data_IF_189808953267
#
_entry.id   IF_189808953267
#
_cell.length_a   1.000
_cell.length_b   1.000
_cell.length_c   1.000
_cell.angle_alpha   90.00
_cell.angle_beta   90.00
_cell.angle_gamma   90.00
#
_symmetry.space_group_name_H-M   'P 1'
#
loop_
_entity.id
_entity.type
_entity.pdbx_description
1 polymer ?
#
# COMPACT_ATOMS: atom_id res chain seq x y z
N UNK A 1 -36.34 -18.93 -13.02
CA UNK A 1 -35.12 -18.51 -13.95
C UNK A 1 -33.76 -19.22 -13.73
N UNK A 2 -33.60 -20.17 -14.45
CA UNK A 2 -32.50 -20.89 -14.24
C UNK A 2 -31.20 -20.13 -13.88
N UNK A 3 -30.34 -20.37 -12.85
CA UNK A 3 -29.20 -20.21 -12.51
C UNK A 3 -28.11 -20.98 -13.15
N UNK A 4 -27.70 -20.54 -14.69
CA UNK A 4 -26.60 -21.30 -15.33
C UNK A 4 -25.47 -20.90 -15.29
N UNK A 5 -24.32 -21.84 -14.65
CA UNK A 5 -22.88 -21.67 -14.51
C UNK A 5 -22.19 -22.48 -15.25
N UNK A 6 -21.40 -21.65 -15.87
CA UNK A 6 -19.82 -22.45 -17.17
C UNK A 6 -18.58 -22.73 -16.15
N UNK A 7 -17.91 -23.77 -16.18
CA UNK A 7 -16.72 -24.65 -16.53
C UNK A 7 -16.00 -23.70 -17.28
N UNK A 8 -14.98 -22.91 -16.93
CA UNK A 8 -13.80 -22.89 -18.20
C UNK A 8 -12.72 -23.86 -18.64
N UNK A 9 -12.58 -24.66 -19.36
CA UNK A 9 -11.55 -25.63 -19.32
C UNK A 9 -10.65 -25.16 -20.38
N UNK A 10 -9.71 -25.29 -20.48
CA UNK A 10 -8.15 -25.06 -21.25
C UNK A 10 -7.36 -26.32 -21.81
N UNK A 11 -7.57 -26.81 -22.71
CA UNK A 11 -7.34 -28.13 -23.29
C UNK A 11 -6.55 -27.90 -24.69
N UNK A 12 -5.24 -28.21 -24.81
CA UNK A 12 -4.65 -27.98 -26.18
C UNK A 12 -4.73 -26.84 -26.73
N UNK A 13 -4.75 -25.57 -25.84
CA UNK A 13 -5.07 -23.80 -26.79
C UNK A 13 -6.06 -23.81 -27.02
N UNK A 14 -7.38 -24.78 -27.01
CA UNK A 14 -8.69 -24.51 -27.67
C UNK A 14 -9.60 -24.30 -25.99
N UNK A 15 -10.64 -23.03 -25.93
CA UNK A 15 -11.76 -22.35 -25.03
C UNK A 15 -13.00 -23.36 -25.64
N UNK A 16 -13.26 -24.39 -24.36
CA UNK A 16 -14.35 -25.05 -24.62
C UNK A 16 -15.04 -24.53 -23.24
N UNK A 17 -16.11 -24.76 -23.19
CA UNK A 17 -17.42 -24.21 -22.70
C UNK A 17 -18.02 -25.41 -22.00
N UNK A 18 -18.40 -25.85 -20.79
CA UNK A 18 -19.07 -27.02 -20.06
C UNK A 18 -20.29 -26.27 -19.11
N UNK A 19 -21.56 -26.81 -20.06
CA UNK A 19 -22.28 -26.73 -18.79
C UNK A 19 -22.74 -27.08 -17.45
N UNK A 20 -22.77 -26.59 -16.56
CA UNK A 20 -22.57 -27.06 -15.03
C UNK A 20 -24.30 -27.24 -14.60
N UNK A 21 -25.02 -28.05 -13.94
CA UNK A 21 -25.94 -28.11 -13.97
C UNK A 21 -26.23 -28.43 -11.97
N UNK A 22 -26.23 -27.12 -11.84
CA UNK A 22 -25.54 -26.77 -10.03
C UNK A 22 -26.89 -27.09 -9.18
N UNK A 23 -27.13 -28.18 -8.70
CA UNK A 23 -28.16 -28.31 -7.87
C UNK A 23 -26.45 -29.00 -6.72
N UNK A 24 -26.74 -27.96 -5.65
CA UNK A 24 -25.67 -27.94 -4.81
C UNK A 24 -24.09 -27.68 -4.44
N UNK A 25 -24.43 -26.10 -3.27
CA UNK A 25 -23.09 -25.88 -3.04
C UNK A 25 -22.49 -24.82 -4.23
N UNK A 26 -23.24 -23.39 -3.82
CA UNK A 26 -22.27 -21.80 -4.04
C UNK A 26 -21.77 -21.92 -2.63
N UNK A 27 -20.84 -21.82 -2.31
CA UNK A 27 -20.17 -20.96 -1.48
C UNK A 27 -19.45 -20.05 -2.09
N UNK A 28 -19.80 -19.02 -1.89
CA UNK A 28 -19.55 -17.43 -2.73
C UNK A 28 -18.18 -17.55 -2.47
N UNK A 29 -17.25 -18.28 -2.92
CA UNK A 29 -15.97 -17.50 -3.27
C UNK A 29 -16.01 -16.69 -4.69
N UNK A 30 -16.09 -15.08 -4.11
CA UNK A 30 -15.78 -13.66 -4.98
C UNK A 30 -15.90 -14.47 -6.05
N UNK A 31 -16.37 -14.02 -7.05
CA UNK A 31 -16.36 -14.10 -8.45
C UNK A 31 -14.89 -12.95 -8.75
N UNK A 32 -14.89 -11.88 -7.97
CA UNK A 32 -13.89 -11.55 -7.95
C UNK A 32 -12.34 -12.08 -7.71
N UNK A 33 -12.14 -12.74 -6.98
CA UNK A 33 -10.95 -14.13 -6.61
C UNK A 33 -10.88 -15.18 -7.53
N UNK A 34 -11.88 -15.49 -8.33
CA UNK A 34 -11.48 -16.32 -9.24
C UNK A 34 -10.99 -15.34 -10.96
N UNK A 35 -12.03 -14.45 -10.86
CA UNK A 35 -11.65 -13.43 -11.81
C UNK A 35 -9.70 -12.95 -11.81
N UNK A 36 -9.89 -12.55 -10.33
CA UNK A 36 -8.17 -12.07 -10.01
C UNK A 36 -7.16 -13.49 -10.02
N UNK A 37 -7.48 -14.52 -9.84
CA UNK A 37 -6.66 -15.70 -10.49
C UNK A 37 -6.22 -15.98 -12.19
N UNK A 38 -7.66 -15.92 -12.85
CA UNK A 38 -7.42 -15.63 -14.49
C UNK A 38 -6.61 -14.31 -14.86
N UNK A 39 -6.55 -13.58 -14.42
CA UNK A 39 -6.16 -12.67 -14.57
C UNK A 39 -4.17 -12.84 -14.50
N UNK A 40 -3.83 -13.13 -12.81
CA UNK A 40 -2.65 -13.87 -12.51
C UNK A 40 -2.44 -14.51 -13.68
N UNK A 41 -3.44 -15.64 -14.37
CA UNK A 41 -2.99 -17.02 -15.29
C UNK A 41 -2.48 -16.35 -16.52
N UNK A 42 -3.06 -15.27 -17.07
CA UNK A 42 -3.30 -14.50 -18.22
C UNK A 42 -1.90 -13.71 -18.60
N UNK A 43 -1.93 -13.13 -16.95
CA UNK A 43 -0.47 -11.96 -17.15
C UNK A 43 0.96 -12.83 -17.27
N UNK A 44 0.77 -13.93 -16.81
CA UNK A 44 2.21 -14.65 -16.64
C UNK A 44 2.12 -15.73 -17.96
N UNK A 45 0.65 -15.81 -18.88
CA UNK A 45 1.52 -16.13 -20.25
C UNK A 45 1.55 -14.97 -21.08
N UNK A 46 0.73 -13.84 -21.01
CA UNK A 46 1.74 -13.02 -22.22
C UNK A 46 2.76 -12.25 -21.08
N UNK A 47 4.02 -12.21 -21.61
CA UNK A 47 4.90 -11.67 -21.43
C UNK A 47 4.71 -10.03 -21.40
N UNK A 48 3.83 -9.58 -20.86
CA UNK A 48 3.62 -7.98 -20.90
C UNK A 48 4.78 -7.57 -19.58
N UNK A 49 5.36 -6.84 -20.04
CA UNK A 49 6.40 -5.72 -19.70
C UNK A 49 5.03 -5.19 -18.53
N UNK A 50 5.30 -5.26 -17.28
CA UNK A 50 4.99 -4.49 -16.03
C UNK A 50 4.90 -3.00 -16.42
N UNK A 51 3.82 -2.09 -17.18
CA UNK A 51 4.59 -1.14 -16.94
C UNK A 51 5.28 -0.11 -16.01
N UNK A 52 6.04 0.33 -15.91
CA UNK A 52 6.55 1.54 -14.87
C UNK A 52 5.85 2.66 -14.85
N UNK A 53 5.23 3.35 -13.96
CA UNK A 53 4.77 4.80 -13.59
C UNK A 53 5.58 5.42 -13.12
N UNK A 54 6.71 6.67 -13.23
CA UNK A 54 7.44 7.34 -12.99
C UNK A 54 6.61 8.38 -12.58
N UNK A 55 7.01 8.35 -10.79
CA UNK A 55 6.34 9.24 -9.84
C UNK A 55 7.13 10.87 -10.12
N UNK A 56 7.19 11.84 -10.02
CA UNK A 56 8.36 13.19 -9.40
C UNK A 56 8.25 13.15 -8.02
N UNK A 57 8.86 14.26 -7.57
CA UNK A 57 9.09 14.63 -6.78
C UNK A 57 7.78 15.60 -6.33
N UNK A 58 7.54 16.60 -7.43
CA UNK A 58 6.21 17.42 -7.24
C UNK A 58 5.06 16.78 -7.06
N UNK A 59 4.88 15.72 -8.12
CA UNK A 59 4.23 15.41 -8.02
C UNK A 59 3.44 14.58 -6.27
N UNK A 60 4.46 13.86 -5.85
CA UNK A 60 4.55 13.52 -4.75
C UNK A 60 4.02 14.14 -3.54
N UNK A 61 4.94 15.30 -3.58
CA UNK A 61 4.65 16.39 -2.80
C UNK A 61 3.10 17.01 -3.21
N UNK A 62 2.75 17.47 -4.30
CA UNK A 62 1.45 18.15 -4.45
C UNK A 62 0.37 16.86 -3.91
N UNK A 63 0.42 15.86 -4.21
CA UNK A 63 -0.50 14.90 -3.76
C UNK A 63 -0.48 14.80 -2.21
N UNK A 64 0.33 14.49 -1.89
CA UNK A 64 0.54 14.67 -0.26
C UNK A 64 0.13 15.64 0.65
N UNK A 65 0.05 16.61 -0.46
CA UNK A 65 -0.87 18.21 0.40
C UNK A 65 -2.50 17.72 0.61
N UNK A 66 -2.70 17.15 -1.11
CA UNK A 66 -3.87 16.94 -1.38
C UNK A 66 -4.42 15.89 -0.29
N UNK A 67 -3.97 15.16 0.11
CA UNK A 67 -4.15 14.27 1.34
C UNK A 67 -4.37 14.77 2.65
N UNK A 68 -3.25 15.96 2.83
CA UNK A 68 -3.77 16.68 4.00
C UNK A 68 -4.81 17.17 4.01
N UNK A 69 -5.58 17.97 2.85
CA UNK A 69 -6.53 18.66 2.85
C UNK A 69 -7.99 18.07 2.91
N UNK A 70 -7.85 16.45 2.02
CA UNK A 70 -8.76 15.79 2.44
C UNK A 70 -8.73 15.02 4.13
N UNK A 71 -7.88 15.03 4.66
CA UNK A 71 -7.96 14.16 6.06
C UNK A 71 -8.62 15.79 6.84
N UNK A 72 -8.25 17.41 6.35
CA UNK A 72 -8.59 18.18 7.61
C UNK A 72 -9.91 18.01 7.00
N UNK A 73 -10.77 17.95 5.78
CA UNK A 73 -11.85 18.25 5.55
C UNK A 73 -12.78 17.26 6.34
N UNK A 74 -12.67 15.76 6.33
CA UNK A 74 -13.32 14.58 6.74
C UNK A 74 -13.36 14.94 8.58
N UNK A 75 -12.74 16.20 9.11
CA UNK A 75 -12.50 16.38 10.21
C UNK A 75 -12.37 15.63 11.27
N UNK A 76 -10.94 14.50 10.73
CA UNK A 76 -10.23 14.03 11.35
C UNK A 76 -9.09 14.84 11.68
N UNK A 77 -8.93 15.05 13.46
CA UNK A 77 -7.61 15.78 13.68
C UNK A 77 -6.62 14.45 14.50
N UNK A 78 -5.66 14.38 13.60
CA UNK A 78 -4.53 13.12 14.27
C UNK A 78 -3.63 13.83 15.49
N UNK A 79 -4.10 13.21 16.56
CA UNK A 79 -2.79 13.29 17.62
C UNK A 79 -1.78 12.70 17.15
N UNK A 80 -1.61 11.43 16.50
CA UNK A 80 -0.38 11.12 16.35
C UNK A 80 -0.08 10.63 14.83
N UNK A 81 1.11 10.83 14.01
CA UNK A 81 1.18 10.89 12.58
C UNK A 81 2.37 9.83 12.70
N UNK A 82 1.99 8.89 11.80
CA UNK A 82 3.47 7.71 11.83
C UNK A 82 3.56 7.24 10.24
N UNK A 83 4.73 7.94 9.70
CA UNK A 83 5.17 7.83 8.48
C UNK A 83 6.32 6.39 8.11
N UNK A 84 5.39 5.44 7.36
CA UNK A 84 6.74 4.53 7.01
C UNK A 84 7.88 4.81 6.24
N UNK A 85 8.51 4.34 7.71
CA UNK A 85 10.05 4.43 6.32
C UNK A 85 9.86 3.00 5.72
N UNK A 86 10.30 3.67 3.95
CA UNK A 86 11.17 4.87 3.85
C UNK A 86 10.08 5.62 3.34
N UNK A 87 9.04 5.46 2.30
CA UNK A 87 8.73 5.83 1.20
C UNK A 87 7.50 6.87 1.75
N UNK A 88 6.68 6.19 2.93
CA UNK A 88 5.64 7.01 4.14
C UNK A 88 6.60 8.52 4.70
N UNK A 89 7.73 8.32 5.09
CA UNK A 89 7.98 9.35 6.00
C UNK A 89 8.45 10.92 4.52
N UNK A 90 8.60 10.76 3.49
CA UNK A 90 8.08 12.38 2.74
C UNK A 90 6.79 12.93 1.94
N UNK A 91 5.71 12.05 2.34
CA UNK A 91 4.27 11.80 2.75
C UNK A 91 3.89 12.16 3.53
N UNK A 92 4.70 11.87 4.74
CA UNK A 92 3.96 12.01 6.47
C UNK A 92 4.21 13.22 6.61
N UNK A 93 5.48 13.84 6.36
CA UNK A 93 6.15 15.22 6.31
C UNK A 93 5.18 16.65 5.49
N UNK A 94 5.01 16.00 4.53
CA UNK A 94 4.22 16.76 3.95
C UNK A 94 2.82 17.21 4.41
N UNK A 95 1.88 15.99 4.77
CA UNK A 95 0.69 15.92 5.30
C UNK A 95 0.67 16.67 7.27
N UNK A 96 1.77 16.31 7.93
CA UNK A 96 1.99 16.91 8.89
C UNK A 96 1.76 18.52 8.79
N UNK A 97 2.42 19.33 7.52
CA UNK A 97 3.05 20.69 7.50
C UNK A 97 1.66 21.20 7.61
N UNK A 98 0.88 20.46 6.06
CA UNK A 98 -0.07 20.81 5.58
C UNK A 98 -1.17 21.19 7.13
N UNK A 99 -1.62 20.12 7.87
CA UNK A 99 -1.92 20.06 9.31
C UNK A 99 -2.01 20.84 9.87
N UNK A 100 -0.78 21.17 9.98
CA UNK A 100 -0.57 22.19 11.16
C UNK A 100 -0.44 23.43 10.46
N UNK A 101 -0.13 24.04 9.21
CA UNK A 101 -0.91 25.25 8.82
C UNK A 101 -2.84 25.33 9.18
N UNK A 102 -3.13 24.33 9.29
CA UNK A 102 -5.02 24.21 9.13
C UNK A 102 -4.72 24.09 10.47
N UNK A 103 -4.49 24.40 11.70
CA UNK A 103 -4.81 24.09 13.05
C UNK A 103 -4.54 22.98 13.19
N UNK A 104 -4.13 22.03 13.02
CA UNK A 104 -3.53 20.94 13.53
C UNK A 104 -2.81 20.60 13.65
N UNK A 105 -1.96 20.32 14.81
CA UNK A 105 -0.58 20.11 15.50
C UNK A 105 -1.18 18.65 15.71
N UNK A 106 -0.41 17.67 15.22
CA UNK A 106 0.05 16.35 15.84
C UNK A 106 1.65 15.81 16.31
N UNK A 107 1.57 15.28 16.84
CA UNK A 107 3.43 14.33 17.16
C UNK A 107 3.45 13.55 15.85
N UNK A 108 4.87 13.04 15.84
CA UNK A 108 5.24 12.67 14.62
C UNK A 108 6.16 11.61 14.76
N UNK A 109 6.67 10.12 14.20
CA UNK A 109 7.38 9.64 14.13
C UNK A 109 7.81 8.87 12.94
N UNK A 110 8.76 8.50 12.08
CA UNK A 110 9.04 7.12 11.59
C UNK A 110 9.06 5.82 12.01
N UNK A 111 8.24 5.09 11.44
CA UNK A 111 8.04 3.25 12.03
C UNK A 111 9.21 2.87 10.61
N UNK A 112 9.48 1.91 11.19
CA UNK A 112 9.99 0.49 10.01
C UNK A 112 9.62 -0.12 9.89
N UNK A 113 9.01 -0.75 8.42
CA UNK A 113 9.02 -2.30 8.30
C UNK A 113 9.62 -3.18 7.57
N UNK A 114 10.68 -4.17 8.42
CA UNK A 114 11.03 -5.22 7.45
C UNK A 114 10.44 -6.57 7.04
N UNK A 115 10.50 -6.91 5.93
CA UNK A 115 10.27 -8.13 5.50
C UNK A 115 11.66 -9.39 5.72
N UNK A 116 10.99 -10.45 6.42
CA UNK A 116 11.86 -11.55 7.07
C UNK A 116 11.70 -12.66 6.15
N UNK A 117 12.66 -14.20 5.86
CA UNK A 117 12.25 -14.81 5.17
C UNK A 117 12.84 -15.77 6.48
N UNK A 118 12.19 -16.40 6.80
CA UNK A 118 12.58 -17.76 7.89
C UNK A 118 13.33 -18.91 7.00
N UNK A 119 13.94 -19.63 7.83
CA UNK A 119 14.85 -20.42 7.11
C UNK A 119 14.31 -21.85 7.12
N UNK A 120 13.04 -21.32 7.32
CA UNK A 120 12.07 -22.89 7.02
C UNK A 120 10.88 -22.79 6.85
N UNK A 121 10.17 -21.11 6.20
CA UNK A 121 8.89 -20.59 6.40
C UNK A 121 8.78 -20.11 4.93
N UNK A 122 8.10 -20.39 4.29
CA UNK A 122 7.19 -20.02 3.12
C UNK A 122 6.17 -18.61 3.40
N UNK A 123 6.19 -18.23 4.56
CA UNK A 123 5.54 -17.10 4.78
C UNK A 123 6.38 -15.90 4.94
N UNK A 124 6.45 -15.31 4.34
CA UNK A 124 6.92 -13.50 4.32
C UNK A 124 6.40 -13.22 5.65
N UNK A 125 6.59 -13.05 6.98
CA UNK A 125 7.07 -12.24 8.12
C UNK A 125 7.22 -10.60 8.25
N UNK A 126 6.64 -9.96 8.56
CA UNK A 126 6.94 -8.47 8.60
C UNK A 126 7.02 -7.95 9.94
N UNK A 127 7.99 -7.32 10.23
CA UNK A 127 8.82 -6.86 12.07
C UNK A 127 8.54 -5.44 11.47
N UNK A 128 8.07 -5.02 12.76
CA UNK A 128 8.37 -3.78 13.19
C UNK A 128 8.69 -2.98 14.04
N UNK A 129 9.66 -1.89 13.62
CA UNK A 129 10.58 -1.40 14.61
C UNK A 129 10.07 0.27 14.65
N UNK A 130 11.13 0.68 16.18
CA UNK A 130 10.58 2.16 16.11
C UNK A 130 9.45 2.47 16.63
N UNK A 131 8.72 1.40 16.81
CA UNK A 131 6.80 1.59 17.49
C UNK A 131 6.85 2.11 19.44
N UNK A 132 7.81 1.62 19.85
CA UNK A 132 7.99 1.62 21.44
C UNK A 132 7.59 3.18 21.90
N UNK A 133 7.87 4.54 20.90
CA UNK A 133 8.16 5.86 21.03
C UNK A 133 5.91 5.73 21.22
N UNK A 134 5.62 5.23 19.97
CA UNK A 134 3.96 4.95 20.09
C UNK A 134 3.17 4.73 21.12
N UNK A 135 4.00 3.40 21.85
CA UNK A 135 3.27 2.37 22.71
C UNK A 135 3.63 3.40 24.56
N UNK A 136 4.83 4.06 24.36
CA UNK A 136 4.66 5.20 25.82
C UNK A 136 4.09 6.23 25.71
N UNK A 137 3.64 6.80 24.49
CA UNK A 137 3.49 8.25 24.04
C UNK A 137 1.67 8.39 23.78
N UNK A 138 0.78 7.20 23.89
CA UNK A 138 -0.14 7.14 23.07
C UNK A 138 -1.16 6.73 23.98
N UNK A 139 -2.57 7.12 24.06
CA UNK A 139 -3.40 6.54 24.64
C UNK A 139 -4.71 6.08 23.89
N UNK A 140 -5.58 5.56 24.35
CA UNK A 140 -6.52 4.82 23.88
C UNK A 140 -7.61 6.16 22.54
N UNK A 141 -7.56 7.23 23.37
CA UNK A 141 -8.69 8.42 23.40
C UNK A 141 -8.14 9.05 21.80
N UNK A 142 -7.10 8.81 21.59
CA UNK A 142 -5.82 9.51 20.96
C UNK A 142 -6.03 8.95 19.64
N UNK A 143 -5.94 10.14 18.23
CA UNK A 143 -6.32 9.41 17.10
C UNK A 143 -4.59 9.54 16.27
N UNK A 144 -4.75 8.24 15.22
CA UNK A 144 -3.17 8.35 15.02
C UNK A 144 -3.74 7.95 13.66
N UNK A 145 -2.87 8.61 12.61
CA UNK A 145 -2.80 8.52 11.33
C UNK A 145 -1.37 7.78 10.99
N UNK A 146 -1.94 6.81 10.21
CA UNK A 146 -0.74 5.92 9.37
C UNK A 146 -0.95 6.29 8.08
N UNK A 147 0.58 6.46 7.96
CA UNK A 147 0.93 7.38 6.38
C UNK A 147 2.05 6.55 5.44
N UNK A 148 1.82 5.91 4.31
CA UNK A 148 2.60 5.51 3.51
C UNK A 148 2.60 5.93 2.18
N UNK A 149 3.66 5.90 1.16
CA UNK A 149 3.49 6.69 -0.20
C UNK A 149 1.86 5.52 -1.04
N UNK A 150 2.66 4.45 -0.94
CA UNK A 150 1.92 3.47 -1.41
C UNK A 150 1.11 2.44 -0.34
N UNK A 151 -0.22 1.65 -0.73
CA UNK A 151 -0.81 0.65 -0.22
C UNK A 151 -1.01 -0.22 -1.56
N UNK A 152 0.01 -1.07 -1.55
CA UNK A 152 -0.07 -2.20 -2.18
C UNK A 152 -0.49 -3.32 -1.69
N UNK A 153 -0.23 -4.71 -0.63
CA UNK A 153 -0.38 -5.29 -0.61
C UNK A 153 -0.85 -5.56 0.78
N UNK A 154 -0.65 -4.37 1.69
CA UNK A 154 -1.72 -4.37 3.01
C UNK A 154 -0.66 -4.96 4.17
N UNK A 155 0.32 -5.63 3.74
CA UNK A 155 1.17 -6.47 4.81
C UNK A 155 1.97 -5.92 5.79
N UNK A 156 2.23 -4.80 5.23
CA UNK A 156 3.37 -3.50 6.19
C UNK A 156 2.24 -3.08 7.35
N UNK A 157 1.01 -2.27 6.49
CA UNK A 157 0.39 -1.86 7.33
C UNK A 157 -0.67 -3.28 8.27
N UNK A 158 -1.26 -4.25 7.60
CA UNK A 158 -1.29 -5.16 8.64
C UNK A 158 -0.56 -5.49 9.61
N UNK A 159 0.93 -5.54 9.66
CA UNK A 159 1.97 -5.85 10.95
C UNK A 159 1.95 -4.57 11.74
N UNK A 160 2.32 -3.48 10.92
CA UNK A 160 1.85 -2.39 12.19
C UNK A 160 0.67 -2.27 13.24
N UNK A 161 -0.17 -2.39 12.51
CA UNK A 161 -1.96 -2.86 13.37
C UNK A 161 -2.27 -4.04 14.64
N UNK A 162 -1.14 -5.13 13.94
CA UNK A 162 -1.10 -6.25 14.93
C UNK A 162 -0.36 -5.46 16.02
N UNK A 163 1.02 -5.02 15.82
CA UNK A 163 2.31 -4.67 16.67
C UNK A 163 1.63 -3.62 17.77
N UNK A 164 1.10 -3.08 17.14
CA UNK A 164 0.11 -2.18 18.28
C UNK A 164 -0.85 -2.65 19.46
N UNK A 165 -1.78 -3.79 18.35
CA UNK A 165 -2.83 -4.42 19.53
C UNK A 165 -2.20 -5.06 20.52
N UNK A 166 -1.08 -5.96 20.27
CA UNK A 166 -0.37 -6.64 20.99
C UNK A 166 0.55 -6.06 22.03
N UNK A 167 1.12 -5.17 21.76
CA UNK A 167 1.68 -4.10 22.73
C UNK A 167 0.90 -3.16 23.49
N UNK A 168 0.43 -2.47 22.87
CA UNK A 168 -0.51 -1.12 23.43
C UNK A 168 -1.70 -1.55 24.09
N UNK A 169 -1.97 -2.84 23.76
CA UNK A 169 -3.29 -3.51 24.86
C UNK A 169 -4.18 -2.79 24.69
N UNK A 170 -4.48 -2.01 26.19
CA UNK A 170 -5.51 -1.20 26.18
C UNK A 170 -5.32 0.24 25.89
N UNK A 171 -4.44 0.72 25.56
CA UNK A 171 -4.50 1.97 25.37
C UNK A 171 -4.25 2.18 23.88
N UNK A 172 -4.26 1.09 22.92
CA UNK A 172 -4.77 1.13 21.51
C UNK A 172 -5.09 2.14 21.16
N UNK A 173 -5.53 3.32 20.13
CA UNK A 173 -6.04 4.44 19.60
C UNK A 173 -7.71 3.31 19.49
N UNK A 174 -8.94 3.81 19.58
CA UNK A 174 -9.77 3.64 18.99
C UNK A 174 -10.20 3.91 17.71
N UNK A 175 -9.61 5.40 17.04
CA UNK A 175 -9.61 6.21 15.78
C UNK A 175 -8.17 5.34 14.79
N UNK A 176 -7.68 4.52 14.36
CA UNK A 176 -6.55 4.88 13.57
C UNK A 176 -6.89 4.59 12.10
N UNK A 177 -6.50 5.71 11.39
CA UNK A 177 -7.03 5.73 9.55
C UNK A 177 -5.37 5.82 9.00
N UNK A 178 -5.64 5.45 8.03
CA UNK A 178 -4.47 5.82 6.90
C UNK A 178 -4.68 6.24 5.90
N UNK A 179 -3.58 7.23 5.18
CA UNK A 179 -3.48 8.01 4.22
C UNK A 179 -2.65 7.26 3.01
N UNK A 180 -2.57 7.42 2.11
CA UNK A 180 -1.52 7.31 1.42
C UNK A 180 -2.04 7.82 -0.09
N UNK A 181 -1.19 8.32 -1.11
CA UNK A 181 -1.22 8.84 -2.43
C UNK A 181 -2.00 7.82 -3.50
N UNK A 182 -1.05 6.37 -3.48
CA UNK A 182 -1.50 5.29 -4.20
C UNK A 182 -1.93 4.39 -3.62
N UNK A 183 -3.23 3.84 -4.25
CA UNK A 183 -3.64 1.92 -3.37
C UNK A 183 -4.07 1.28 -5.08
N UNK A 184 -3.27 0.65 -4.35
CA UNK A 184 -3.25 -1.24 -5.83
C UNK A 184 -4.22 -1.81 -5.29
N UNK A 185 -5.95 -2.07 -5.57
CA UNK A 185 -6.76 -2.82 -5.05
C UNK A 185 -6.97 -3.94 -5.82
N UNK A 186 -6.17 -4.60 -6.53
CA UNK A 186 -5.77 -5.99 -7.21
C UNK A 186 -4.72 -6.27 -6.47
N UNK A 187 -4.10 -5.75 -5.76
CA UNK A 187 -2.94 -6.21 -5.17
C UNK A 187 -3.44 -6.29 -3.54
N UNK A 188 -3.75 -5.99 -3.00
CA UNK A 188 -4.40 -6.08 -1.60
C UNK A 188 -5.05 -7.24 -1.17
N UNK A 189 -4.20 -7.49 -0.33
CA UNK A 189 -4.34 -9.32 0.01
C UNK A 189 -5.35 -9.65 1.58
N UNK A 190 -5.28 -7.79 2.28
CA UNK A 190 -6.20 -7.85 3.15
C UNK A 190 -7.54 -7.27 2.94
N UNK A 191 -8.59 -7.30 4.19
CA UNK A 191 -9.59 -6.90 3.70
C UNK A 191 -9.62 -5.24 4.43
N UNK A 192 -8.84 -4.84 4.53
CA UNK A 192 -8.78 -3.14 5.14
C UNK A 192 -8.27 -2.44 3.86
N UNK A 193 -8.97 -1.59 3.15
CA UNK A 193 -8.53 -0.35 2.15
C UNK A 193 -8.43 1.30 2.87
N UNK A 194 -7.18 1.87 2.53
CA UNK A 194 -6.98 3.20 3.35
C UNK A 194 -7.87 4.14 3.32
N UNK A 195 -8.09 4.88 4.12
CA UNK A 195 -9.16 5.85 4.52
C UNK A 195 -9.16 6.75 3.47
N UNK A 196 -8.11 7.30 3.18
CA UNK A 196 -7.61 8.75 2.47
C UNK A 196 -6.37 7.76 1.07
N UNK A 197 -6.77 8.40 -0.09
CA UNK A 197 -6.01 8.01 -1.08
C UNK A 197 -5.98 9.00 -2.25
N UNK A 198 -5.71 9.49 -2.79
CA UNK A 198 -5.56 10.12 -3.98
C UNK A 198 -5.99 9.19 -5.89
N UNK A 199 -5.08 7.91 -5.73
CA UNK A 199 -4.90 7.93 -7.30
C UNK A 199 -4.89 6.47 -6.63
N UNK A 200 -5.61 5.22 -7.56
CA UNK A 200 -5.49 3.87 -7.74
C UNK A 200 -4.90 3.41 -9.10
N UNK A 201 -4.01 2.03 -8.93
CA UNK A 201 -3.20 1.63 -9.90
C UNK A 201 -2.72 0.25 -9.52
N UNK A 202 -2.36 -0.52 -10.08
CA UNK A 202 -1.91 -1.47 -10.23
C UNK A 202 -0.33 -1.73 -10.76
N UNK A 203 -0.05 -0.88 -11.46
CA UNK A 203 1.22 -0.50 -12.71
C UNK A 203 2.44 -0.85 -11.50
N UNK A 204 3.57 -1.17 -11.75
CA UNK A 204 4.47 -0.88 -11.13
C UNK A 204 4.91 0.99 -11.30
N UNK A 205 4.85 0.90 -9.35
CA UNK A 205 5.01 2.52 -9.33
C UNK A 205 6.87 2.97 -8.71
N UNK A 206 7.21 3.77 -9.24
CA UNK A 206 8.60 4.13 -9.16
C UNK A 206 8.61 5.69 -8.70
N UNK A 207 8.66 5.56 -7.16
CA UNK A 207 9.01 6.75 -6.66
C UNK A 207 10.46 7.53 -6.24
N UNK A 208 9.82 8.70 -6.35
CA UNK A 208 11.84 10.32 -6.58
C UNK A 208 12.55 9.67 -5.93
N UNK A 209 12.43 8.96 -4.55
CA UNK A 209 13.48 8.66 -3.57
C UNK A 209 13.63 6.90 -4.01
N UNK A 210 13.65 6.09 -4.83
CA UNK A 210 13.61 4.94 -5.27
C UNK A 210 14.57 4.48 -6.61
N UNK A 211 15.37 4.02 -6.13
CA UNK A 211 16.59 3.75 -7.15
C UNK A 211 16.58 2.02 -7.32
N UNK A 212 16.28 1.05 -6.15
CA UNK A 212 16.41 -0.17 -6.48
C UNK A 212 15.48 -0.76 -7.68
N UNK A 213 15.97 -1.85 -8.59
CA UNK A 213 15.45 -2.42 -9.22
C UNK A 213 14.92 -1.14 -10.65
N UNK A 214 16.14 -0.55 -10.59
CA UNK A 214 16.44 0.30 -11.88
C UNK A 214 17.58 0.22 -12.76
N UNK A 215 17.22 0.26 -14.35
CA UNK A 215 18.90 -0.01 -14.70
C UNK A 215 19.15 1.48 -14.83
N UNK A 216 20.24 1.70 -15.27
CA UNK A 216 21.72 3.07 -15.45
C UNK A 216 20.53 3.95 -16.44
N UNK A 217 19.85 3.37 -17.31
CA UNK A 217 19.59 4.29 -18.47
C UNK A 217 18.09 4.50 -17.90
N UNK A 218 17.03 3.56 -17.27
CA UNK A 218 15.93 4.27 -16.91
C UNK A 218 16.24 5.21 -15.49
N UNK A 219 17.19 5.18 -14.88
CA UNK A 219 17.08 6.01 -13.81
C UNK A 219 17.70 7.68 -14.49
N UNK A 220 18.75 7.85 -15.79
CA UNK A 220 19.31 8.27 -16.36
C UNK A 220 17.75 8.83 -17.32
N UNK A 221 17.02 8.36 -18.02
CA UNK A 221 16.14 9.11 -18.39
C UNK A 221 14.93 9.62 -17.33
N UNK A 222 14.76 9.22 -16.55
CA UNK A 222 13.38 9.45 -15.75
C UNK A 222 13.94 10.11 -14.41
N UNK A 223 15.28 10.34 -14.31
CA UNK A 223 15.54 11.20 -12.64
C UNK A 223 16.37 12.26 -13.50
N UNK A 224 16.07 13.26 -13.18
CA UNK A 224 16.20 14.51 -13.74
C UNK A 224 17.76 15.13 -12.85
N UNK A 225 18.98 15.35 -13.49
CA UNK A 225 20.33 15.48 -13.12
C UNK A 225 20.48 14.37 -12.08
N UNK A 226 20.56 13.51 -12.08
CA UNK A 226 20.88 11.98 -11.32
C UNK A 226 22.42 11.73 -12.08
N UNK A 227 22.48 11.82 -13.56
CA UNK A 227 23.27 11.32 -14.28
C UNK A 227 24.72 12.56 -14.21
N UNK A 228 24.56 14.05 -13.45
CA UNK A 228 25.28 14.46 -13.09
C UNK A 228 26.36 14.50 -12.04
N UNK A 229 25.09 14.60 -10.93
CA UNK A 229 25.22 13.80 -9.58
C UNK A 229 26.07 12.66 -9.35
N UNK A 230 25.73 11.40 -10.21
CA UNK A 230 26.43 10.19 -10.25
C UNK A 230 27.90 10.26 -10.42
N UNK A 231 28.41 11.38 -11.84
CA UNK A 231 29.63 11.40 -12.36
C UNK A 231 30.61 12.19 -11.28
N UNK A 232 30.14 12.56 -10.33
CA UNK A 232 30.96 13.12 -8.94
C UNK A 232 31.55 11.94 -8.06
N UNK A 233 30.90 10.53 -8.41
CA UNK A 233 31.48 9.06 -7.67
C UNK A 233 32.92 9.10 -7.70
N UNK A 234 34.04 8.84 -7.08
CA UNK A 234 35.26 8.35 -7.56
C UNK A 234 34.95 7.21 -7.28
#
# INVERSE_FOLDING_TARGET
IQNLAFLIKFHNSKLEFYKLNVKNYIKFISIKHYLNCLVKIINRKINMTIAKTYITADELLLDSFRLGVQIHNSGFKPDFIVGVWRGGTPVGIAIQEILAYLGNESDHIAIRTSSYYGINEQTKEVRVHGIDYLISNMNAEDKLLIVDDVFDSGRSIRAILDALKEKSRKNIPHDIRMAMPWYKPLRNIIDTVPDYYIHETDDWLVFPHEMDGLTEKEIFANKKNLKEILSHVK
#
